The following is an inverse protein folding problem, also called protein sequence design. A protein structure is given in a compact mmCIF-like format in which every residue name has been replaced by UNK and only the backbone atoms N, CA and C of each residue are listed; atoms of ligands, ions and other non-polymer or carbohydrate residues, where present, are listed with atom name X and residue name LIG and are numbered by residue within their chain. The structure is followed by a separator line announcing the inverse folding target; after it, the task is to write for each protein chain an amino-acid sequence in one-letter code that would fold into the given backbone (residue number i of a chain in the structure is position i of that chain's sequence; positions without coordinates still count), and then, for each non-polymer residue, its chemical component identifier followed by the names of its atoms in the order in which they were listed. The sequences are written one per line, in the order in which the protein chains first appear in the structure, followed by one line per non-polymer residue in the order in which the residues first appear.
data_IF_841044661628
#
_entry.id   IF_841044661628
#
_cell.length_a   1.000
_cell.length_b   1.000
_cell.length_c   1.000
_cell.angle_alpha   90.00
_cell.angle_beta   90.00
_cell.angle_gamma   90.00
#
_symmetry.space_group_name_H-M   'P 1'
#
loop_
_entity.id
_entity.type
_entity.pdbx_description
1 polymer ?
#
# COMPACT_ATOMS: atom_id res chain seq x y z
N UNK A 1 19.98 -13.59 -11.52
CA UNK A 1 19.50 -12.34 -10.56
C UNK A 1 18.22 -12.13 -10.75
N UNK A 2 17.29 -11.62 -9.81
CA UNK A 2 16.64 -11.76 -10.43
C UNK A 2 16.37 -9.49 -9.38
N UNK A 3 16.30 -8.52 -10.39
CA UNK A 3 16.45 -7.37 -10.18
C UNK A 3 15.58 -6.89 -8.75
N UNK A 4 15.70 -6.53 -7.98
CA UNK A 4 14.43 -6.39 -6.91
C UNK A 4 14.73 -4.80 -6.22
N UNK A 5 13.63 -3.99 -6.37
CA UNK A 5 13.25 -2.97 -6.18
C UNK A 5 12.72 -2.84 -4.51
N UNK A 6 12.48 -2.11 -3.44
CA UNK A 6 11.69 -1.89 -2.45
C UNK A 6 11.33 -0.56 -2.97
N UNK A 7 9.63 -0.78 -3.01
CA UNK A 7 9.25 0.75 -3.13
C UNK A 7 7.85 1.17 -1.86
N UNK A 8 8.75 1.97 -1.18
CA UNK A 8 8.37 2.23 0.31
C UNK A 8 7.28 3.35 0.29
N UNK A 9 6.82 4.05 0.71
CA UNK A 9 6.22 5.48 1.61
C UNK A 9 4.87 5.82 2.10
N UNK A 10 4.30 6.13 3.10
CA UNK A 10 3.58 6.65 4.00
C UNK A 10 2.24 6.03 3.13
N UNK A 11 1.37 6.12 4.00
CA UNK A 11 -0.19 5.80 3.72
C UNK A 11 -0.85 6.98 2.49
N UNK A 12 -0.98 6.55 1.59
CA UNK A 12 -1.68 7.76 0.60
C UNK A 12 -0.71 8.15 -0.18
N UNK A 13 0.61 8.07 -0.03
CA UNK A 13 1.84 8.94 -1.18
C UNK A 13 1.53 8.19 -2.77
N UNK A 14 0.58 7.19 -2.81
CA UNK A 14 0.48 6.84 -4.34
C UNK A 14 1.64 5.46 -4.78
N UNK A 15 1.77 4.39 -3.58
CA UNK A 15 2.72 3.49 -4.04
C UNK A 15 2.35 2.46 -5.51
N UNK A 16 0.98 1.89 -4.57
CA UNK A 16 0.28 1.22 -5.65
C UNK A 16 0.39 1.81 -6.80
N UNK A 17 -0.43 3.19 -7.05
CA UNK A 17 -0.20 3.81 -8.46
C UNK A 17 0.50 3.82 -9.44
N UNK A 18 2.24 4.20 -8.51
CA UNK A 18 3.31 4.01 -9.01
C UNK A 18 3.87 2.79 -9.77
N UNK A 19 3.58 1.90 -9.12
CA UNK A 19 3.57 0.38 -8.87
C UNK A 19 3.08 -0.01 -10.61
N UNK A 20 1.54 0.51 -11.00
CA UNK A 20 0.79 0.37 -12.04
C UNK A 20 1.30 0.97 -12.85
N UNK A 21 1.99 2.19 -13.20
CA UNK A 21 2.51 2.70 -14.16
C UNK A 21 3.95 2.28 -14.37
N UNK A 22 4.96 2.05 -13.34
CA UNK A 22 6.09 0.96 -13.90
C UNK A 22 5.86 -0.44 -14.88
N UNK A 23 4.74 -0.82 -14.17
CA UNK A 23 4.40 -1.94 -14.61
C UNK A 23 3.90 -2.01 -16.55
N UNK A 24 2.88 -0.82 -16.75
CA UNK A 24 2.49 0.07 -17.51
C UNK A 24 3.48 -0.27 -19.15
N UNK A 25 4.91 0.27 -18.46
CA UNK A 25 6.34 0.50 -19.06
C UNK A 25 6.50 -0.62 -19.26
N UNK A 26 6.90 -1.80 -18.31
CA UNK A 26 7.24 -3.07 -18.29
C UNK A 26 7.89 -3.53 -19.91
N UNK A 27 8.92 -3.88 -19.51
CA UNK A 27 9.11 -4.49 -21.35
C UNK A 27 9.05 -5.72 -21.73
N UNK A 28 8.01 -6.69 -22.85
CA UNK A 28 7.23 -7.22 -23.38
C UNK A 28 8.20 -8.47 -23.15
N UNK A 29 9.50 -8.55 -23.12
CA UNK A 29 10.21 -9.45 -23.01
C UNK A 29 10.90 -10.26 -21.48
N UNK A 30 10.74 -8.79 -20.43
CA UNK A 30 10.51 -9.36 -19.32
C UNK A 30 9.88 -9.68 -18.18
N UNK A 31 9.72 -10.88 -17.64
CA UNK A 31 9.41 -11.45 -16.56
C UNK A 31 8.94 -10.36 -15.23
N UNK A 32 8.11 -10.06 -15.15
CA UNK A 32 8.12 -9.21 -13.63
C UNK A 32 7.21 -9.95 -12.73
N UNK A 33 7.49 -9.82 -11.20
CA UNK A 33 6.61 -9.97 -10.31
C UNK A 33 6.61 -8.66 -9.40
N UNK A 34 5.14 -8.83 -8.61
CA UNK A 34 5.23 -7.82 -7.77
C UNK A 34 4.81 -8.30 -6.59
N UNK A 35 5.26 -8.27 -4.74
CA UNK A 35 5.42 -8.59 -3.59
C UNK A 35 4.53 -7.67 -3.05
N UNK A 36 3.20 -8.00 -2.84
CA UNK A 36 2.03 -6.62 -1.81
C UNK A 36 2.09 -7.03 -0.30
N UNK A 37 2.53 -6.17 0.42
CA UNK A 37 2.02 -6.38 1.98
C UNK A 37 0.61 -5.18 1.79
N UNK A 38 -0.61 -5.04 2.22
CA UNK A 38 -0.92 -4.04 2.11
C UNK A 38 -1.88 -3.97 4.02
N UNK A 39 -1.72 -2.81 4.53
CA UNK A 39 -2.25 -2.90 5.78
C UNK A 39 -3.50 -2.57 5.46
N UNK A 40 -4.18 -3.62 5.63
CA UNK A 40 -6.27 -3.62 5.62
C UNK A 40 -6.44 -4.37 4.90
N UNK A 41 -5.84 -5.17 4.17
CA UNK A 41 -5.84 -6.25 3.45
C UNK A 41 -7.34 -6.36 2.94
N UNK A 42 -7.70 -5.72 2.44
CA UNK A 42 -8.73 -5.43 1.25
C UNK A 42 -8.05 -5.88 0.18
N UNK A 43 -7.87 -7.24 -1.44
CA UNK A 43 -7.26 -7.20 -2.16
C UNK A 43 -7.03 -6.42 -3.42
N UNK A 44 -7.15 -5.16 -3.05
CA UNK A 44 -7.80 -4.28 -4.07
C UNK A 44 -6.93 -3.94 -5.16
N UNK A 45 -5.15 -3.71 -4.23
CA UNK A 45 -4.03 -3.67 -4.69
C UNK A 45 -3.77 -5.21 -5.87
N UNK A 46 -4.09 -5.99 -5.41
CA UNK A 46 -4.29 -7.18 -6.60
C UNK A 46 -4.88 -7.60 -7.52
N UNK A 47 -6.00 -7.15 -7.25
CA UNK A 47 -7.12 -6.85 -8.44
C UNK A 47 -6.72 -5.82 -9.86
N UNK A 48 -5.86 -5.01 -9.49
CA UNK A 48 -5.41 -4.10 -9.79
C UNK A 48 -4.27 -4.41 -10.65
N UNK A 49 -3.44 -5.04 -9.99
CA UNK A 49 -2.43 -5.43 -10.80
C UNK A 49 -2.64 -7.01 -11.50
N UNK A 50 -2.95 -7.29 -11.49
CA UNK A 50 -3.99 -8.87 -12.32
C UNK A 50 -3.72 -8.52 -13.59
N UNK A 51 -4.35 -7.25 -14.31
CA UNK A 51 -4.41 -7.52 -15.56
C UNK A 51 -3.08 -6.62 -15.99
N UNK A 52 -1.78 -6.26 -15.39
CA UNK A 52 -0.66 -5.94 -15.48
C UNK A 52 0.05 -7.32 -16.40
N UNK A 53 0.24 -8.70 -16.51
CA UNK A 53 0.30 -9.68 -17.00
C UNK A 53 1.75 -9.93 -16.02
N UNK A 54 2.20 -9.35 -14.99
CA UNK A 54 2.98 -9.54 -13.70
C UNK A 54 2.42 -10.38 -12.63
N UNK A 55 3.33 -11.23 -12.60
CA UNK A 55 3.09 -12.47 -11.08
C UNK A 55 2.90 -11.65 -9.55
N UNK A 56 1.61 -11.67 -9.34
CA UNK A 56 1.06 -11.15 -8.08
C UNK A 56 1.61 -12.50 -7.03
N UNK A 57 2.14 -11.99 -5.70
CA UNK A 57 1.71 -12.29 -4.69
C UNK A 57 1.35 -11.82 -3.60
N UNK A 58 0.08 -11.61 -3.11
CA UNK A 58 -0.27 -10.88 -1.76
C UNK A 58 0.19 -11.68 -0.69
N UNK A 59 0.84 -10.66 0.82
CA UNK A 59 1.06 -11.47 1.90
C UNK A 59 -0.37 -11.52 2.50
N UNK A 60 -1.10 -12.23 3.22
CA UNK A 60 -2.69 -11.88 3.41
C UNK A 60 -1.48 -11.64 5.02
N UNK A 61 -2.48 -10.62 5.74
CA UNK A 61 -2.75 -10.92 7.46
C UNK A 61 -1.61 -10.15 8.19
N UNK A 62 -1.38 -9.07 8.29
CA UNK A 62 -0.79 -8.07 8.84
C UNK A 62 0.55 -7.69 8.53
N UNK A 63 1.48 -6.76 9.40
CA UNK A 63 2.61 -6.39 8.92
C UNK A 63 3.78 -7.55 8.34
N UNK A 64 4.04 -7.42 6.46
CA UNK A 64 5.26 -8.00 6.21
C UNK A 64 6.53 -8.54 6.97
N UNK A 65 6.55 -7.36 8.84
CA UNK A 65 7.46 -7.21 9.34
C UNK A 65 6.72 -8.22 10.56
N UNK A 66 5.80 -8.69 10.77
CA UNK A 66 4.80 -9.66 11.67
C UNK A 66 5.80 -10.92 12.27
N UNK A 67 5.96 -11.27 13.41
CA UNK A 67 6.98 -12.83 13.39
C UNK A 67 7.63 -13.14 12.55
N UNK A 68 9.06 -12.90 12.77
CA UNK A 68 10.13 -13.25 11.92
C UNK A 68 9.96 -12.75 10.87
N UNK A 69 9.54 -12.36 9.66
CA UNK A 69 9.27 -11.99 8.13
C UNK A 69 8.82 -13.03 7.63
N UNK A 70 8.20 -14.49 8.71
CA UNK A 70 8.11 -15.74 7.60
C UNK A 70 6.58 -15.69 6.46
N UNK A 71 6.08 -14.72 6.70
CA UNK A 71 4.78 -14.54 5.52
C UNK A 71 5.63 -13.92 3.97
N UNK A 72 6.46 -12.96 4.38
CA UNK A 72 7.23 -12.53 3.43
C UNK A 72 8.15 -13.50 2.76
N UNK A 73 9.11 -14.21 3.74
CA UNK A 73 9.81 -15.08 2.80
C UNK A 73 9.36 -16.22 2.80
N UNK A 74 8.48 -17.02 2.69
CA UNK A 74 7.24 -17.87 1.57
C UNK A 74 6.82 -17.05 0.89
N UNK A 75 6.47 -15.86 0.52
CA UNK A 75 5.98 -15.08 -0.95
C UNK A 75 6.93 -14.99 -1.43
N UNK A 76 8.44 -14.82 -1.28
CA UNK A 76 9.62 -14.26 -1.52
C UNK A 76 10.00 -15.57 -2.23
N UNK A 77 9.74 -16.36 -1.49
CA UNK A 77 10.90 -18.10 -2.29
C UNK A 77 9.47 -18.69 -3.62
N UNK A 78 8.50 -18.14 -3.21
CA UNK A 78 7.39 -19.47 -4.13
C UNK A 78 8.02 -18.33 -5.45
N UNK A 79 7.92 -16.73 -5.31
CA UNK A 79 8.29 -15.90 -6.65
C UNK A 79 9.22 -16.33 -6.80
N UNK A 80 10.39 -16.59 -6.34
CA UNK A 80 11.99 -16.69 -6.94
C UNK A 80 12.29 -17.81 -7.47
N UNK A 81 11.59 -19.24 -7.00
CA UNK A 81 11.82 -20.11 -7.17
C UNK A 81 10.62 -20.71 -8.21
N UNK A 82 9.69 -20.34 -8.14
CA UNK A 82 8.47 -20.80 -9.18
C UNK A 82 7.98 -20.35 -10.63
N UNK A 83 8.28 -18.84 -9.90
CA UNK A 83 8.08 -17.29 -10.80
C UNK A 83 9.15 -17.22 -11.58
N UNK A 84 10.84 -17.43 -11.01
CA UNK A 84 11.80 -16.74 -11.69
C UNK A 84 12.05 -15.43 -12.72
N UNK A 85 11.29 -14.90 -11.84
CA UNK A 85 11.10 -13.11 -12.71
C UNK A 85 12.36 -12.80 -12.87
N UNK A 86 12.47 -11.61 -13.99
CA UNK A 86 13.66 -10.77 -14.17
C UNK A 86 13.65 -9.51 -13.39
N UNK A 87 12.63 -9.04 -12.95
CA UNK A 87 12.33 -8.26 -11.67
C UNK A 87 11.18 -8.29 -10.46
N UNK A 88 11.40 -8.29 -9.84
CA UNK A 88 10.73 -8.17 -8.23
C UNK A 88 10.25 -6.46 -7.95
N UNK A 89 9.14 -6.22 -7.65
CA UNK A 89 8.54 -5.03 -6.90
C UNK A 89 8.10 -5.51 -5.81
N UNK A 90 8.80 -5.04 -4.74
CA UNK A 90 7.92 -4.90 -3.25
C UNK A 90 7.07 -3.75 -2.70
N UNK A 91 6.29 -4.12 -2.51
CA UNK A 91 5.74 -3.08 -1.92
C UNK A 91 4.91 -3.12 -0.64
N UNK A 92 5.64 -2.69 0.55
CA UNK A 92 5.09 -2.71 1.93
C UNK A 92 3.51 -2.43 2.08
N UNK A 93 2.97 -2.23 3.71
CA UNK A 93 1.75 -1.72 3.80
C UNK A 93 2.32 -0.16 4.06
N UNK A 94 1.76 1.02 3.71
CA UNK A 94 2.51 2.72 3.88
C UNK A 94 2.76 2.78 5.59
N UNK A 95 2.40 1.70 6.46
CA UNK A 95 3.00 2.00 7.74
C UNK A 95 4.25 0.88 8.06
N UNK A 96 4.58 0.04 7.12
CA UNK A 96 5.51 -0.90 7.54
C UNK A 96 6.97 -0.52 7.11
N UNK A 97 7.78 -1.14 8.68
CA UNK A 97 8.88 -0.69 8.59
C UNK A 97 9.98 -1.00 7.84
N UNK A 98 10.39 -0.47 6.60
CA UNK A 98 11.54 -0.65 5.70
C UNK A 98 12.88 -1.70 5.93
N UNK A 99 13.48 -1.68 7.33
CA UNK A 99 14.48 -1.98 8.00
C UNK A 99 14.23 -3.26 8.26
N UNK A 100 13.09 -4.27 8.30
CA UNK A 100 12.86 -5.41 8.33
C UNK A 100 12.76 -6.23 7.20
N UNK A 101 12.40 -5.05 5.89
CA UNK A 101 12.36 -6.21 4.75
C UNK A 101 13.85 -5.85 4.10
N UNK A 102 14.61 -4.81 4.29
CA UNK A 102 15.71 -5.39 3.86
C UNK A 102 16.63 -5.72 4.14
N UNK A 103 16.76 -5.94 6.20
CA UNK A 103 17.64 -7.50 6.17
C UNK A 103 16.78 -8.57 6.01
N UNK A 104 15.79 -8.48 5.25
CA UNK A 104 15.21 -10.38 4.49
C UNK A 104 16.28 -9.88 3.39
N UNK A 105 16.01 -9.33 2.79
CA UNK A 105 16.18 -8.62 1.33
C UNK A 105 17.99 -9.14 1.33
N UNK A 106 18.62 -8.74 2.20
CA UNK A 106 20.14 -8.74 2.32
C UNK A 106 21.08 -9.70 2.63
N UNK A 107 19.76 -10.80 3.39
CA UNK A 107 20.41 -12.11 3.83
C UNK A 107 20.87 -12.52 3.01
N UNK A 108 22.32 -13.85 3.30
CA UNK A 108 22.68 -14.31 2.93
C UNK A 108 22.34 -15.46 2.19
N UNK A 109 21.34 -16.06 2.36
CA UNK A 109 20.27 -17.37 1.47
C UNK A 109 19.81 -16.78 0.89
N UNK A 110 19.35 -15.13 0.38
CA UNK A 110 19.11 -14.64 -0.90
C UNK A 110 19.99 -14.01 -1.85
N UNK A 111 21.61 -13.66 -1.42
CA UNK A 111 22.39 -13.06 -2.10
C UNK A 111 22.75 -13.81 -3.48
N UNK A 112 22.48 -15.14 -3.75
CA UNK A 112 22.92 -15.98 -4.85
C UNK A 112 21.36 -15.70 -5.96
N UNK A 113 20.39 -15.41 -5.56
CA UNK A 113 18.72 -15.06 -6.17
C UNK A 113 18.08 -13.72 -6.31
N UNK A 114 18.68 -12.56 -5.28
CA UNK A 114 18.38 -11.30 -5.61
C UNK A 114 19.51 -10.24 -5.96
N UNK A 115 19.38 -9.36 -6.59
CA UNK A 115 20.08 -8.23 -7.16
C UNK A 115 19.68 -6.89 -6.77
N UNK A 116 19.96 -6.63 -5.46
CA UNK A 116 18.72 -5.24 -4.63
C UNK A 116 19.55 -4.37 -5.32
N UNK A 117 18.37 -3.40 -5.82
CA UNK A 117 18.78 -2.24 -6.46
C UNK A 117 18.10 -1.29 -5.71
N UNK A 118 17.91 -0.08 -5.96
CA UNK A 118 17.80 1.76 -5.20
C UNK A 118 16.54 1.35 -4.50
N UNK A 119 16.33 1.81 -3.53
CA UNK A 119 15.14 1.82 -2.93
C UNK A 119 14.22 3.10 -3.42
N UNK A 120 12.71 2.99 -3.36
CA UNK A 120 12.42 3.98 -4.14
C UNK A 120 11.15 4.73 -2.50
N UNK A 121 11.21 5.84 -2.14
CA UNK A 121 10.57 6.01 -1.10
C UNK A 121 9.31 7.43 -1.99
N UNK A 122 7.99 7.10 -2.00
CA UNK A 122 6.98 7.77 -2.51
C UNK A 122 6.21 8.46 -1.38
N UNK A 123 6.53 10.00 -2.02
CA UNK A 123 6.59 10.99 -0.98
C UNK A 123 5.41 11.84 -1.16
N UNK A 124 4.18 11.87 -1.03
CA UNK A 124 3.40 13.65 -1.23
C UNK A 124 3.78 14.23 -0.01
N UNK A 125 4.70 15.64 -0.83
CA UNK A 125 4.94 16.60 -0.18
C UNK A 125 4.18 17.47 0.93
N UNK A 126 2.66 17.13 0.94
CA UNK A 126 2.06 17.96 1.75
C UNK A 126 1.89 17.44 3.01
N UNK A 127 2.23 15.58 3.59
CA UNK A 127 2.57 14.72 4.08
C UNK A 127 3.85 15.45 5.09
N UNK A 128 4.39 16.29 4.77
CA UNK A 128 5.63 16.96 5.57
C UNK A 128 4.98 18.27 6.37
N UNK A 129 4.06 18.65 5.76
CA UNK A 129 2.85 19.51 6.63
C UNK A 129 2.39 19.31 8.06
N UNK A 130 1.75 17.78 7.74
CA UNK A 130 1.04 17.34 8.67
C UNK A 130 1.80 16.62 9.91
N UNK A 131 1.57 17.20 11.05
CA UNK A 131 2.31 16.79 12.42
C UNK A 131 2.22 15.02 12.44
N UNK A 132 1.18 14.71 12.64
CA UNK A 132 1.50 12.86 12.48
C UNK A 132 1.77 12.53 11.70
N UNK A 133 1.91 12.44 11.01
CA UNK A 133 2.78 11.84 9.58
C UNK A 133 4.28 12.20 10.23
N UNK A 134 4.81 13.41 10.26
CA UNK A 134 6.51 13.52 10.27
C UNK A 134 6.59 13.46 11.85
N UNK A 135 5.88 12.88 12.58
CA UNK A 135 5.83 12.31 14.08
C UNK A 135 6.20 10.57 14.12
N UNK A 136 5.32 10.29 12.71
CA UNK A 136 5.31 9.22 12.86
C UNK A 136 6.86 8.51 12.61
N UNK A 137 7.33 7.34 13.29
CA UNK A 137 8.46 6.35 13.18
C UNK A 137 8.57 6.06 11.84
N UNK A 138 7.66 5.24 11.29
CA UNK A 138 7.97 4.44 10.18
C UNK A 138 7.77 5.60 8.77
N UNK A 139 7.36 6.83 9.04
CA UNK A 139 7.37 7.71 8.02
C UNK A 139 8.71 8.18 8.27
N UNK A 140 9.09 8.45 8.73
CA UNK A 140 11.08 8.86 8.74
C UNK A 140 11.49 7.55 8.86
N UNK A 141 11.90 6.60 9.15
CA UNK A 141 12.38 5.65 8.46
C UNK A 141 12.43 4.86 7.09
N UNK A 142 10.82 5.34 6.46
CA UNK A 142 10.87 5.11 4.83
C UNK A 142 11.48 6.07 4.18
N UNK A 143 11.20 7.39 5.08
CA UNK A 143 12.75 8.25 4.27
C UNK A 143 14.11 8.21 4.30
N UNK A 144 14.64 7.53 5.53
CA UNK A 144 15.84 7.35 6.05
C UNK A 144 16.40 6.35 4.82
N UNK A 145 15.38 5.28 4.35
CA UNK A 145 15.80 4.00 4.22
C UNK A 145 16.09 4.15 2.33
N UNK A 146 15.68 5.52 1.80
CA UNK A 146 15.64 5.34 0.49
C UNK A 146 16.79 6.02 -0.31
N UNK A 147 17.09 5.43 -1.19
CA UNK A 147 17.91 5.88 -1.94
C UNK A 147 16.97 6.98 -3.23
N UNK A 148 16.10 7.08 -3.56
CA UNK A 148 15.59 7.78 -4.47
C UNK A 148 14.26 8.13 -3.24
N UNK A 149 13.58 9.30 -3.53
CA UNK A 149 12.64 10.18 -3.09
C UNK A 149 12.11 10.25 -4.16
N UNK A 150 10.80 9.87 -4.43
CA UNK A 150 9.77 10.34 -5.52
C UNK A 150 8.87 11.30 -4.89
N UNK A 151 8.94 12.90 -5.33
CA UNK A 151 7.84 13.34 -4.86
C UNK A 151 6.71 13.50 -5.51
N UNK A 152 5.62 12.22 -5.42
CA UNK A 152 4.71 12.40 -5.85
C UNK A 152 3.82 13.46 -5.83
N UNK A 153 2.74 13.16 -6.84
CA UNK A 153 1.79 14.21 -6.66
C UNK A 153 1.96 15.87 -6.65
N UNK A 154 2.98 15.84 -7.56
CA UNK A 154 3.08 17.49 -7.73
C UNK A 154 2.22 18.59 -8.63
N UNK A 155 1.35 17.65 -8.88
CA UNK A 155 0.30 18.55 -9.47
C UNK A 155 -0.87 18.91 -8.39
N UNK A 156 -0.27 18.86 -7.16
CA UNK A 156 -0.96 19.14 -6.14
C UNK A 156 -0.19 19.82 -4.90
N UNK A 157 0.86 20.08 -5.57
CA UNK A 157 1.98 20.49 -4.14
C UNK A 157 1.30 22.24 -4.22
N UNK A 158 1.38 22.81 -2.93
CA UNK A 158 1.39 24.17 -2.96
C UNK A 158 2.65 24.81 -2.51
N UNK A 159 3.12 25.96 -2.10
CA UNK A 159 3.96 26.77 -1.83
C UNK A 159 4.09 26.68 -0.60
N UNK A 160 3.67 26.03 0.18
CA UNK A 160 4.48 25.72 1.60
C UNK A 160 4.16 24.27 2.01
N UNK A 161 3.99 23.46 0.78
CA UNK A 161 4.57 21.58 1.14
C UNK A 161 5.80 21.85 0.19
N UNK A 162 5.84 22.47 -0.76
CA UNK A 162 7.07 23.07 -1.67
C UNK A 162 8.45 23.38 -0.78
N UNK A 163 7.97 24.22 0.19
CA UNK A 163 8.96 24.63 1.36
C UNK A 163 9.21 23.74 1.83
N UNK A 164 8.53 23.15 2.24
CA UNK A 164 8.73 22.12 3.42
C UNK A 164 9.49 20.80 2.94
N UNK A 165 8.96 20.66 1.53
CA UNK A 165 9.92 19.67 0.99
C UNK A 165 11.47 20.03 0.81
N UNK A 166 11.58 21.16 0.75
CA UNK A 166 12.77 22.26 -0.19
C UNK A 166 13.87 22.21 1.69
N UNK A 167 13.01 22.51 2.63
CA UNK A 167 13.72 22.63 4.39
C UNK A 167 14.11 21.24 4.15
N UNK A 168 13.23 20.18 4.36
CA UNK A 168 13.28 18.79 4.38
C UNK A 168 14.61 18.18 3.93
N UNK A 169 14.59 18.39 2.59
CA UNK A 169 15.32 18.33 1.67
C UNK A 169 17.57 19.01 2.25
N UNK A 170 16.89 20.14 2.57
CA UNK A 170 18.05 20.70 3.04
C UNK A 170 19.06 19.84 4.20
N UNK A 171 17.97 19.50 4.78
CA UNK A 171 18.22 19.06 6.39
C UNK A 171 18.41 17.53 5.81
N UNK A 172 17.91 16.86 6.22
CA UNK A 172 18.24 15.20 5.69
C UNK A 172 18.43 14.53 4.03
N UNK A 173 18.37 15.61 3.09
CA UNK A 173 18.12 14.93 1.38
C UNK A 173 19.42 14.00 1.40
N UNK A 174 20.69 14.51 1.99
CA UNK A 174 22.31 14.27 1.78
C UNK A 174 22.51 14.09 0.35
N UNK A 175 22.81 12.78 0.24
CA UNK A 175 22.99 11.94 -1.24
C UNK A 175 21.68 11.46 -2.06
N UNK A 176 20.68 11.47 -1.52
CA UNK A 176 19.58 10.67 -1.66
C UNK A 176 19.41 11.52 -3.40
N UNK A 177 18.80 10.57 -4.74
CA UNK A 177 17.91 11.45 -5.43
C UNK A 177 16.70 12.11 -5.33
N UNK A 178 16.23 13.45 -5.98
CA UNK A 178 15.00 13.42 -5.77
C UNK A 178 14.69 13.31 -7.03
N UNK A 179 13.27 13.30 -7.47
CA UNK A 179 12.61 13.44 -8.21
C UNK A 179 11.04 13.62 -8.21
N UNK A 180 10.49 14.34 -9.19
CA UNK A 180 8.96 14.80 -9.33
C UNK A 180 8.24 13.71 -10.13
N UNK A 181 6.93 13.41 -9.74
CA UNK A 181 5.99 13.02 -10.77
C UNK A 181 4.58 13.24 -10.28
N UNK A 182 3.79 13.30 -11.38
CA UNK A 182 2.27 12.99 -11.17
C UNK A 182 1.60 11.85 -11.34
N UNK A 183 0.25 11.31 -10.88
CA UNK A 183 0.21 10.47 -10.64
C UNK A 183 1.05 9.25 -10.74
N UNK A 184 2.16 9.11 -9.84
CA UNK A 184 3.20 7.67 -9.91
C UNK A 184 3.94 7.42 -11.52
N UNK A 185 4.00 8.60 -12.07
CA UNK A 185 4.82 8.34 -13.51
C UNK A 185 6.05 8.93 -13.17
N UNK A 186 6.79 7.26 -13.10
CA UNK A 186 8.04 7.50 -13.19
C UNK A 186 8.36 6.86 -13.74
N UNK A 187 10.13 7.32 -14.26
CA UNK A 187 10.76 6.80 -15.19
C UNK A 187 11.76 5.70 -14.67
N UNK A 188 11.40 3.98 -15.66
CA UNK A 188 11.84 3.25 -15.45
C UNK A 188 13.23 2.98 -15.30
N UNK A 189 14.11 3.78 -15.41
CA UNK A 189 15.50 3.84 -15.73
C UNK A 189 15.97 4.27 -14.08
N UNK A 190 15.19 4.45 -12.85
CA UNK A 190 15.55 4.57 -11.50
C UNK A 190 15.40 3.17 -11.35
N UNK A 191 14.73 2.16 -11.90
CA UNK A 191 14.36 0.92 -10.92
C UNK A 191 15.93 0.05 -11.69
N UNK A 192 17.01 0.73 -12.13
CA UNK A 192 18.01 0.52 -12.22
C UNK A 192 19.28 0.92 -11.51
N UNK A 193 19.02 1.52 -10.87
CA UNK A 193 20.32 2.76 -10.14
C UNK A 193 20.34 1.52 -8.99
N UNK A 194 21.71 1.68 -8.62
CA UNK A 194 22.00 0.64 -7.44
C UNK A 194 22.01 1.42 -6.08
N UNK A 195 21.72 0.01 -5.05
CA UNK A 195 21.69 0.48 -3.76
C UNK A 195 23.00 1.09 -3.36
N UNK A 196 22.73 2.65 -2.95
CA UNK A 196 23.54 3.22 -1.99
C UNK A 196 23.77 3.67 -0.49
N UNK A 197 22.30 3.71 -0.30
CA UNK A 197 21.88 3.95 1.33
C UNK A 197 21.93 2.80 2.05
N UNK A 198 23.21 2.37 2.35
CA UNK A 198 23.71 1.53 3.38
C UNK A 198 23.67 1.75 4.91
N UNK A 199 23.25 3.19 5.52
CA UNK A 199 23.25 3.06 6.41
C UNK A 199 22.46 2.13 7.73
N UNK A 200 23.25 1.92 8.44
CA UNK A 200 22.33 1.83 9.37
C UNK A 200 20.85 1.72 10.03
N UNK A 201 19.47 1.41 9.74
CA UNK A 201 18.42 2.09 10.18
C UNK A 201 17.98 1.94 11.88
N UNK A 202 17.73 2.92 12.29
CA UNK A 202 17.04 2.87 13.37
C UNK A 202 16.50 1.56 13.92
N UNK A 203 17.20 0.68 14.93
CA UNK A 203 16.33 -0.42 15.14
C UNK A 203 15.17 0.27 15.80
N UNK A 204 13.84 -0.59 15.11
CA UNK A 204 12.23 0.13 15.34
C UNK A 204 12.28 -0.23 16.86
N UNK A 205 11.82 0.81 17.83
CA UNK A 205 11.69 0.35 19.08
C UNK A 205 10.64 -1.07 19.15
N UNK A 206 11.04 -1.84 19.44
CA UNK A 206 10.47 -3.28 20.00
C UNK A 206 9.06 -2.45 20.66
N UNK A 207 8.10 -2.02 20.06
CA UNK A 207 6.51 -2.11 21.09
C UNK A 207 6.54 -3.42 20.49
N UNK A 208 6.86 -4.13 21.97
CA UNK A 208 6.22 -5.28 21.66
C UNK A 208 4.76 -5.35 22.27
N UNK A 209 3.96 -5.02 21.32
CA UNK A 209 2.65 -5.57 20.99
C UNK A 209 2.58 -6.58 20.60
N UNK A 210 2.39 -7.60 21.74
CA UNK A 210 1.83 -8.94 21.58
C UNK A 210 0.25 -8.39 20.66
N UNK A 211 0.20 -8.15 19.42
CA UNK A 211 -0.91 -8.55 18.63
C UNK A 211 -1.23 -10.38 18.91
N UNK A 212 -2.34 -10.90 18.98
CA UNK A 212 -2.73 -12.07 18.82
C UNK A 212 -2.84 -12.28 16.98
N UNK A 213 -2.19 -13.00 16.30
CA UNK A 213 -2.11 -13.22 14.74
C UNK A 213 -3.83 -13.01 14.58
N UNK A 214 -4.00 -11.43 14.35
CA UNK A 214 -5.34 -11.12 13.54
C UNK A 214 -4.91 -11.24 11.78
N UNK A 215 -6.04 -12.14 11.65
CA UNK A 215 -5.78 -12.72 10.27
C UNK A 215 -6.98 -11.33 9.52
N UNK A 216 -6.19 -10.67 8.65
CA UNK A 216 -6.66 -10.10 7.84
C UNK A 216 -7.94 -10.02 7.00
N UNK A 217 -7.91 -8.96 6.46
CA UNK A 217 -9.65 -8.90 5.39
C UNK A 217 -9.45 -10.53 4.48
N UNK A 218 -7.58 -9.84 3.91
CA UNK A 218 -7.37 -11.06 2.45
C UNK A 218 -7.64 -12.27 2.97
N UNK A 219 -7.36 -13.35 3.97
CA UNK A 219 -7.33 -13.81 5.04
C UNK A 219 -9.16 -14.60 5.00
N UNK A 220 -9.87 -13.56 5.32
CA UNK A 220 -11.23 -13.35 5.63
C UNK A 220 -12.06 -14.05 4.15
N UNK A 221 -12.56 -15.11 4.32
CA UNK A 221 -13.35 -15.56 3.97
C UNK A 221 -15.09 -15.68 4.36
N UNK A 222 -16.21 -15.05 3.80
CA UNK A 222 -17.21 -15.14 3.85
C UNK A 222 -17.57 -16.82 4.80
N UNK A 223 -18.62 -17.21 5.64
CA UNK A 223 -18.97 -18.68 6.29
C UNK A 223 -19.90 -18.88 5.29
N UNK A 224 -20.43 -19.89 4.81
CA UNK A 224 -21.54 -20.73 4.19
C UNK A 224 -22.82 -20.23 4.58
N UNK A 225 -23.67 -19.00 3.78
CA UNK A 225 -24.63 -17.79 4.29
C UNK A 225 -24.47 -16.61 4.80
N UNK A 226 -23.24 -16.40 5.22
CA UNK A 226 -23.00 -15.43 5.70
C UNK A 226 -22.73 -14.04 4.19
N UNK A 227 -23.51 -13.11 4.43
CA UNK A 227 -23.61 -12.18 3.09
C UNK A 227 -22.38 -10.74 3.95
N UNK A 228 -22.31 -11.05 4.57
CA UNK A 228 -21.66 -10.02 5.15
C UNK A 228 -20.53 -10.21 6.86
N UNK A 229 -19.09 -9.28 6.71
CA UNK A 229 -18.19 -9.54 7.75
C UNK A 229 -17.58 -8.68 7.89
N UNK A 230 -17.50 -8.13 9.26
CA UNK A 230 -16.51 -6.87 9.74
C UNK A 230 -14.88 -6.97 10.24
N UNK A 231 -14.56 -6.99 10.22
CA UNK A 231 -12.55 -6.61 10.79
C UNK A 231 -12.26 -5.53 11.09
N UNK A 232 -11.75 -5.08 12.51
CA UNK A 232 -11.41 -4.81 13.02
C UNK A 232 -10.05 -4.50 13.48
N UNK A 233 -9.26 -3.37 12.80
CA UNK A 233 -7.47 -3.43 13.04
C UNK A 233 -7.05 -2.52 13.59
N UNK A 234 -5.66 -2.25 14.47
CA UNK A 234 -5.37 -1.29 15.47
C UNK A 234 -3.47 -1.25 15.23
N UNK A 235 -2.98 -0.42 15.13
CA UNK A 235 -2.03 0.14 15.05
C UNK A 235 -1.26 0.80 14.61
N UNK A 236 -0.27 1.41 15.11
CA UNK A 236 1.20 2.22 14.82
C UNK A 236 0.18 4.01 14.80
N UNK A 237 -0.65 3.79 15.93
CA UNK A 237 -1.44 5.23 15.96
C UNK A 237 -2.45 5.46 14.99
N UNK A 238 -2.89 4.40 14.22
CA UNK A 238 -3.99 4.34 13.77
C UNK A 238 -5.23 3.43 14.09
N UNK A 239 -6.44 3.25 13.48
CA UNK A 239 -7.47 2.37 13.54
C UNK A 239 -8.37 1.71 12.22
N UNK A 240 -8.36 0.84 11.58
CA UNK A 240 -8.99 0.28 10.90
C UNK A 240 -10.34 -0.61 10.57
N UNK A 241 -11.16 -0.27 10.17
CA UNK A 241 -12.15 -1.22 9.84
C UNK A 241 -12.42 -1.08 8.71
N UNK A 242 -12.93 -2.99 7.85
CA UNK A 242 -13.10 -3.05 7.00
C UNK A 242 -14.29 -4.14 6.94
N UNK A 243 -15.11 -4.29 5.99
CA UNK A 243 -16.03 -4.81 5.26
C UNK A 243 -16.40 -5.81 4.21
N UNK A 244 -16.38 -6.72 4.04
CA UNK A 244 -16.37 -7.90 3.60
C UNK A 244 -18.32 -8.08 2.88
N UNK A 245 -18.49 -8.05 1.76
CA UNK A 245 -19.81 -8.46 1.34
C UNK A 245 -20.04 -9.93 -0.11
N UNK A 246 -20.60 -10.40 0.42
CA UNK A 246 -20.77 -11.54 -0.71
C UNK A 246 -21.20 -10.94 -2.06
N UNK A 247 -21.05 -11.87 -3.24
CA UNK A 247 -21.39 -11.52 -4.49
C UNK A 247 -22.25 -10.96 -4.52
N UNK A 248 -23.53 -11.60 -4.08
CA UNK A 248 -24.91 -11.03 -4.45
C UNK A 248 -25.33 -9.89 -3.99
N UNK A 249 -24.58 -9.15 -3.34
CA UNK A 249 -24.91 -7.93 -2.35
C UNK A 249 -24.45 -6.59 -3.25
N UNK A 250 -25.53 -5.82 -3.26
CA UNK A 250 -25.49 -4.90 -4.85
C UNK A 250 -25.11 -3.31 -3.72
N UNK A 251 -24.86 -2.58 -4.05
CA UNK A 251 -25.20 -1.17 -3.09
C UNK A 251 -25.44 -0.02 -4.10
N UNK A 252 -26.67 0.72 -3.83
CA UNK A 252 -26.99 2.02 -4.29
C UNK A 252 -25.57 2.86 -4.72
N UNK A 253 -25.46 2.90 -6.14
CA UNK A 253 -24.23 3.93 -6.68
C UNK A 253 -24.07 5.21 -5.85
N UNK A 254 -24.62 6.10 -6.07
CA UNK A 254 -25.15 7.39 -5.56
C UNK A 254 -24.87 7.69 -3.97
N UNK A 255 -25.71 6.88 -3.48
CA UNK A 255 -25.62 7.20 -1.68
C UNK A 255 -23.69 6.54 -1.42
N UNK A 256 -23.34 5.01 -1.63
CA UNK A 256 -22.29 5.09 -1.73
C UNK A 256 -20.65 5.37 -1.95
N UNK A 257 -20.72 6.43 -2.90
CA UNK A 257 -20.05 7.58 -3.72
C UNK A 257 -19.82 8.65 -2.57
N UNK A 258 -21.59 9.26 -2.27
CA UNK A 258 -21.55 10.11 -1.04
C UNK A 258 -21.32 9.93 0.36
N UNK A 259 -21.02 8.31 0.60
CA UNK A 259 -20.77 7.82 2.14
C UNK A 259 -19.19 7.81 1.93
N UNK A 260 -18.82 7.38 0.96
CA UNK A 260 -16.57 7.37 0.80
C UNK A 260 -16.36 8.58 0.84
N UNK A 261 -16.95 9.45 0.22
CA UNK A 261 -16.72 10.92 0.46
C UNK A 261 -16.79 11.86 1.98
N UNK A 262 -17.96 11.51 2.30
CA UNK A 262 -18.31 11.96 3.63
C UNK A 262 -17.77 10.98 5.11
N UNK A 263 -17.49 10.05 4.71
CA UNK A 263 -16.76 9.14 6.29
C UNK A 263 -15.97 10.17 6.79
N UNK A 264 -15.77 10.02 8.45
CA UNK A 264 -15.13 10.92 9.40
C UNK A 264 -13.84 10.15 8.91
N UNK A 265 -13.11 10.36 7.72
CA UNK A 265 -11.65 8.90 8.60
C UNK A 265 -10.91 9.35 7.38
N UNK A 266 -9.58 9.47 7.78
CA UNK A 266 -8.85 10.19 6.50
C UNK A 266 -8.45 9.19 5.25
N UNK A 267 -8.67 7.67 5.11
CA UNK A 267 -8.42 6.77 4.30
C UNK A 267 -9.86 5.90 3.91
N UNK A 268 -10.16 6.04 2.87
CA UNK A 268 -11.46 5.21 2.20
C UNK A 268 -10.99 4.29 1.08
N UNK A 269 -10.83 3.00 1.16
CA UNK A 269 -10.26 2.14 0.08
C UNK A 269 -11.37 0.92 -0.03
N UNK A 270 -11.64 0.76 -1.35
CA UNK A 270 -12.65 -0.54 -1.56
C UNK A 270 -12.75 -0.69 -3.54
N UNK A 271 -13.24 -1.79 -3.30
CA UNK A 271 -14.15 -2.39 -4.49
C UNK A 271 -15.47 -2.80 -4.24
N UNK A 272 -16.55 -2.52 -4.69
CA UNK A 272 -17.60 -2.27 -4.38
C UNK A 272 -18.66 -2.67 -5.54
N UNK A 273 -19.10 -3.73 -5.83
CA UNK A 273 -20.57 -4.10 -6.40
C UNK A 273 -21.30 -3.27 -6.70
N UNK A 274 -21.88 -2.31 -7.74
CA UNK A 274 -22.90 -1.47 -7.93
C UNK A 274 -24.19 -1.68 -8.41
N UNK A 275 -25.26 -1.01 -8.74
CA UNK A 275 -26.29 -1.15 -9.15
C UNK A 275 -25.67 -1.47 -10.85
N UNK A 276 -24.75 -0.73 -11.35
CA UNK A 276 -24.12 -0.54 -12.91
C UNK A 276 -22.99 -1.77 -13.23
N UNK A 277 -22.89 -2.08 -12.22
CA UNK A 277 -21.42 -3.26 -12.25
C UNK A 277 -20.86 -3.01 -10.86
N UNK A 278 -19.50 -2.36 -11.09
CA UNK A 278 -18.29 -2.17 -10.03
C UNK A 278 -17.66 -1.49 -9.51
N UNK A 279 -17.31 -0.44 -8.80
CA UNK A 279 -16.71 0.38 -8.51
C UNK A 279 -14.93 0.48 -7.95
N UNK A 280 -13.94 1.16 -8.29
CA UNK A 280 -12.79 1.21 -7.09
C UNK A 280 -13.07 2.56 -6.69
N UNK A 281 -13.08 2.76 -5.70
CA UNK A 281 -12.97 3.66 -4.57
C UNK A 281 -11.52 3.60 -3.75
N UNK A 282 -10.93 5.31 -3.98
CA UNK A 282 -9.89 5.62 -3.11
C UNK A 282 -9.68 7.06 -2.93
N UNK A 283 -10.00 6.96 -1.37
CA UNK A 283 -10.07 8.37 -0.86
C UNK A 283 -8.70 8.23 0.14
N UNK A 284 -8.26 9.55 0.13
CA UNK A 284 -7.33 10.00 1.02
C UNK A 284 -7.22 11.46 1.45
N UNK A 285 -7.68 11.40 2.89
CA UNK A 285 -8.26 13.07 3.31
C UNK A 285 -9.57 13.39 2.06
N UNK A 286 -8.96 14.21 1.51
CA UNK A 286 -10.11 15.22 0.11
C UNK A 286 -10.46 15.13 -0.80
N UNK A 287 -8.70 14.01 -1.32
CA UNK A 287 -8.53 13.32 -2.32
C UNK A 287 -9.17 11.95 -2.76
N UNK A 288 -10.09 12.25 -3.56
CA UNK A 288 -11.23 11.01 -3.82
C UNK A 288 -11.12 10.73 -5.72
N UNK A 289 -10.91 9.47 -5.46
CA UNK A 289 -10.43 8.82 -7.08
C UNK A 289 -11.24 7.60 -7.35
N UNK A 290 -12.09 7.58 -8.15
CA UNK A 290 -13.20 6.46 -8.62
C UNK A 290 -13.07 5.78 -10.01
N UNK A 291 -12.73 4.31 -10.31
CA UNK A 291 -12.63 4.18 -11.61
C UNK A 291 -13.83 3.03 -11.41
N UNK A 292 -15.00 3.23 -12.45
CA UNK A 292 -15.47 1.83 -13.52
C UNK A 292 -14.78 0.93 -13.72
N UNK A 293 -15.10 -0.69 -12.74
CA UNK A 293 -14.86 -1.73 -13.30
C UNK A 293 -15.20 -2.72 -14.44
N UNK A 294 -14.56 -2.59 -15.77
CA UNK A 294 -15.09 -3.52 -16.41
C UNK A 294 -15.78 -5.04 -16.06
N UNK A 295 -14.92 -5.51 -14.97
CA UNK A 295 -15.12 -7.34 -14.44
C UNK A 295 -15.59 -6.87 -13.01
N UNK A 296 -16.70 -7.20 -12.71
CA UNK A 296 -17.01 -6.66 -10.89
C UNK A 296 -16.52 -8.17 -10.38
N UNK A 297 -15.77 -7.83 -9.33
CA UNK A 297 -15.02 -8.76 -8.34
C UNK A 297 -15.71 -9.67 -7.96
N UNK A 298 -15.20 -10.51 -7.17
CA UNK A 298 -16.00 -12.40 -6.52
C UNK A 298 -16.98 -11.71 -5.60
N UNK A 299 -16.31 -10.75 -4.87
CA UNK A 299 -17.20 -10.34 -3.59
C UNK A 299 -17.05 -8.66 -3.66
N UNK A 300 -17.76 -7.79 -2.77
CA UNK A 300 -17.33 -6.36 -2.72
C UNK A 300 -16.96 -6.10 -1.36
N UNK A 301 -15.38 -5.33 -1.16
CA UNK A 301 -14.45 -4.89 0.08
C UNK A 301 -14.43 -3.57 0.41
N UNK A 302 -14.32 -3.36 1.56
CA UNK A 302 -14.18 -1.59 1.62
C UNK A 302 -13.74 -1.51 3.42
N UNK A 303 -12.65 -0.98 3.07
CA UNK A 303 -11.71 -0.57 4.15
C UNK A 303 -11.78 1.29 4.76
N UNK A 304 -11.66 1.32 5.88
CA UNK A 304 -11.27 2.56 6.21
C UNK A 304 -10.45 2.60 7.19
N UNK A 305 -9.44 3.79 7.26
CA UNK A 305 -8.28 4.20 7.80
C UNK A 305 -8.56 5.50 8.52
N UNK A 306 -8.63 5.28 9.84
CA UNK A 306 -8.31 6.58 10.85
C UNK A 306 -7.75 6.90 11.48
N UNK A 307 -6.91 8.44 12.28
CA UNK A 307 -5.97 8.31 12.83
C UNK A 307 -7.00 8.56 14.57
N UNK A 308 -7.60 9.10 14.22
CA UNK A 308 -8.62 9.48 15.43
C UNK A 308 -9.71 8.34 15.71
N UNK A 309 -10.20 8.28 16.76
CA UNK A 309 -11.61 7.32 17.48
C UNK A 309 -12.45 7.53 16.23
N UNK A 310 -13.42 6.87 15.70
CA UNK A 310 -14.18 6.85 14.74
C UNK A 310 -15.40 5.90 15.55
N UNK A 311 -16.51 6.35 14.56
CA UNK A 311 -17.92 5.45 15.31
C UNK A 311 -18.04 4.45 14.17
N UNK A 312 -17.29 3.40 14.47
CA UNK A 312 -17.34 2.25 13.31
C UNK A 312 -18.86 1.82 13.32
N UNK A 313 -19.97 1.88 14.56
CA UNK A 313 -21.05 1.03 14.00
C UNK A 313 -22.27 1.86 13.51
N UNK A 314 -21.53 3.52 13.88
CA UNK A 314 -22.61 4.72 13.09
C UNK A 314 -22.31 4.46 11.14
N UNK A 315 -20.88 4.07 11.13
CA UNK A 315 -20.56 3.92 9.96
C UNK A 315 -20.85 2.68 9.15
N UNK A 316 -20.97 1.62 9.84
CA UNK A 316 -21.55 0.05 9.49
C UNK A 316 -22.77 0.23 9.36
N UNK A 317 -23.73 0.99 10.60
CA UNK A 317 -25.16 0.85 10.19
C UNK A 317 -25.51 1.97 8.94
N UNK A 318 -24.48 2.91 8.53
CA UNK A 318 -24.66 3.91 7.30
C UNK A 318 -24.65 3.23 5.97
N UNK A 319 -23.84 2.31 5.71
CA UNK A 319 -23.22 1.27 4.73
C UNK A 319 -24.72 0.26 4.43
N UNK A 320 -24.71 -0.48 5.42
CA UNK A 320 -25.40 -1.56 5.31
C UNK A 320 -26.92 -0.75 4.76
N UNK A 321 -27.16 0.51 4.90
CA UNK A 321 -28.56 0.64 4.32
C UNK A 321 -28.46 1.15 3.07
N UNK A 322 -27.43 1.48 2.21
CA UNK A 322 -27.36 1.44 0.93
C UNK A 322 -26.99 0.23 0.22
N UNK A 323 -27.52 -0.94 0.67
CA UNK A 323 -28.00 -2.13 -0.14
C UNK A 323 -28.88 -2.17 -1.06
N UNK A 324 -29.50 -2.33 -2.00
CA UNK A 324 -30.32 -2.41 -2.49
C UNK A 324 -30.92 -3.69 -2.50
N UNK A 325 -30.35 -4.82 -2.40
CA UNK A 325 -31.00 -6.33 -2.09
C UNK A 325 -30.13 -7.07 -1.24
#
# INVERSE_FOLDING_TARGET
MTRTNLITGFLGSGKTTSILHLLAQKPADEKWAVLINEFGEVGIDGALLADSGALLKEIPGGCMCCVNGLPMQVGLNTLLRQGKPDRLLIEPTGLGHPKQILDILTAAVYEPWIDLRATLCILDPRQLLDERAVSNDNFRDQLAAADIIVANKSDRETAESARALADWWQRWGGERRKVSAIQGNIDLTLLDEPRRNTAPLPASAEHAHRHPPTSGLAALSLAEHQRWRRHLNNGQGYQGCGWIFDAETVFDTIGLLEWARLAPVGRVKGVMRIAEGAVRINRQGEDLHIETLSVAPPDSRIELISANEADWNALQTSLLRLRLS
#
